data_IF_194224226981
#
_entry.id   IF_194224226981
#
_cell.length_a   1.000
_cell.length_b   1.000
_cell.length_c   1.000
_cell.angle_alpha   90.00
_cell.angle_beta   90.00
_cell.angle_gamma   90.00
#
_symmetry.space_group_name_H-M   'P 1'
#
loop_
_entity.id
_entity.type
_entity.pdbx_description
1 polymer ?
#
# COMPACT_ATOMS: atom_id res chain seq x y z
N UNK A 1 57.67 39.66 -32.23
CA UNK A 1 57.38 40.48 -30.42
C UNK A 1 57.88 41.86 -31.31
N UNK A 2 57.15 42.66 -31.35
CA UNK A 2 58.04 44.37 -31.44
C UNK A 2 58.26 44.95 -30.44
N UNK A 3 59.08 45.93 -30.06
CA UNK A 3 59.16 47.07 -28.54
C UNK A 3 58.39 47.88 -28.65
N UNK A 4 57.36 47.56 -27.71
CA UNK A 4 56.32 48.43 -27.27
C UNK A 4 56.66 50.13 -27.26
N UNK A 5 57.96 50.59 -27.51
CA UNK A 5 58.21 51.62 -27.32
C UNK A 5 58.96 52.47 -28.57
N UNK A 6 59.49 51.09 -29.30
CA UNK A 6 60.78 51.92 -30.50
C UNK A 6 60.18 50.80 -31.85
N UNK A 7 59.23 49.97 -31.49
CA UNK A 7 58.69 48.95 -32.50
C UNK A 7 60.11 48.03 -33.17
N UNK A 8 61.50 48.09 -32.62
CA UNK A 8 62.13 47.37 -33.06
C UNK A 8 61.99 45.33 -33.12
N UNK A 9 61.86 45.13 -34.01
CA UNK A 9 61.69 43.21 -33.76
C UNK A 9 62.89 42.70 -33.04
N UNK A 10 64.00 43.20 -32.58
CA UNK A 10 64.82 42.69 -31.99
C UNK A 10 64.74 42.62 -30.47
N UNK A 11 64.34 41.75 -29.87
CA UNK A 11 63.91 41.91 -28.29
C UNK A 11 65.00 40.55 -27.47
N UNK A 12 65.33 40.49 -26.78
CA UNK A 12 66.08 39.31 -25.60
C UNK A 12 65.34 39.39 -24.84
N UNK A 13 64.61 37.85 -24.44
CA UNK A 13 64.12 37.60 -23.04
C UNK A 13 65.10 37.13 -21.92
N UNK A 14 64.65 37.97 -20.82
CA UNK A 14 65.60 38.19 -20.32
C UNK A 14 65.42 37.10 -18.68
N UNK A 15 63.90 36.89 -18.22
CA UNK A 15 63.53 36.37 -17.30
C UNK A 15 62.16 35.36 -17.60
N UNK A 16 62.09 33.98 -17.33
CA UNK A 16 60.83 33.41 -17.68
C UNK A 16 60.27 33.29 -16.41
N UNK A 17 59.02 33.73 -15.92
CA UNK A 17 58.58 32.61 -14.33
C UNK A 17 57.54 31.87 -15.30
N UNK A 18 57.15 30.68 -14.85
CA UNK A 18 56.14 29.80 -14.70
C UNK A 18 54.93 30.26 -13.61
N UNK A 19 53.67 30.52 -13.71
CA UNK A 19 53.00 30.40 -12.59
C UNK A 19 52.53 29.19 -12.09
N UNK A 20 51.93 28.66 -10.62
CA UNK A 20 52.26 27.61 -10.07
C UNK A 20 50.49 27.18 -10.99
N UNK A 21 49.64 27.64 -11.37
CA UNK A 21 48.92 27.22 -12.14
C UNK A 21 48.79 26.55 -13.66
N UNK A 22 49.71 26.67 -13.99
CA UNK A 22 50.20 26.13 -15.70
C UNK A 22 49.74 26.90 -16.63
N UNK A 23 48.80 28.00 -16.20
CA UNK A 23 47.71 28.91 -17.16
C UNK A 23 48.36 30.09 -18.46
N UNK A 24 49.27 30.89 -17.67
CA UNK A 24 49.80 31.85 -18.03
C UNK A 24 51.46 32.01 -17.85
N UNK A 25 52.10 32.25 -19.25
CA UNK A 25 53.59 31.92 -19.25
C UNK A 25 54.19 33.82 -18.82
N UNK A 26 54.59 34.62 -17.93
CA UNK A 26 55.31 35.89 -17.85
C UNK A 26 56.70 35.66 -17.99
N UNK A 27 56.88 36.41 -19.48
CA UNK A 27 58.16 36.46 -20.00
C UNK A 27 58.66 38.30 -19.46
N UNK A 28 59.71 37.91 -19.14
CA UNK A 28 60.31 39.90 -19.14
C UNK A 28 61.34 40.03 -20.10
N UNK A 29 61.11 41.10 -21.23
CA UNK A 29 61.86 41.00 -22.59
C UNK A 29 62.65 42.20 -22.02
N UNK A 30 64.04 42.94 -22.77
CA UNK A 30 64.74 43.63 -22.99
C UNK A 30 64.97 44.07 -24.22
N UNK A 31 64.42 45.13 -25.36
CA UNK A 31 64.94 45.61 -26.48
C UNK A 31 66.38 46.30 -26.41
N UNK A 32 66.72 45.67 -27.41
CA UNK A 32 68.56 45.63 -27.90
C UNK A 32 68.82 46.96 -27.92
N UNK A 33 67.63 47.65 -29.08
CA UNK A 33 67.78 48.88 -29.75
C UNK A 33 67.73 50.35 -28.49
N UNK A 34 66.56 49.83 -27.80
CA UNK A 34 66.22 51.32 -27.10
C UNK A 34 66.52 50.64 -25.37
N UNK A 35 66.91 49.47 -24.55
CA UNK A 35 67.27 49.31 -23.84
C UNK A 35 66.05 49.12 -22.54
N UNK A 36 64.86 49.61 -22.89
CA UNK A 36 63.70 49.72 -22.35
C UNK A 36 63.53 48.10 -22.25
N UNK A 37 62.83 48.23 -20.81
CA UNK A 37 62.55 46.59 -20.47
C UNK A 37 60.71 46.74 -20.27
N UNK A 38 60.59 45.39 -20.74
CA UNK A 38 58.79 45.11 -20.73
C UNK A 38 57.92 43.95 -20.41
N UNK A 39 57.01 43.24 -19.94
CA UNK A 39 56.63 42.24 -19.67
C UNK A 39 55.71 41.67 -20.44
N UNK A 40 55.69 40.80 -20.91
CA UNK A 40 54.81 39.73 -22.05
C UNK A 40 54.16 38.66 -21.39
N UNK A 41 52.76 38.75 -21.17
CA UNK A 41 52.12 37.86 -20.62
C UNK A 41 51.19 36.95 -22.16
N UNK A 42 52.05 35.30 -22.23
CA UNK A 42 51.60 34.25 -22.86
C UNK A 42 50.29 33.86 -22.07
N UNK A 43 49.60 33.76 -22.52
CA UNK A 43 47.74 33.16 -22.81
C UNK A 43 47.74 32.20 -23.66
N UNK A 44 47.07 30.47 -23.02
CA UNK A 44 46.55 29.81 -24.53
C UNK A 44 45.05 30.30 -24.78
N UNK A 45 44.85 30.67 -25.54
CA UNK A 45 43.94 31.45 -26.10
C UNK A 45 42.99 29.89 -26.90
N UNK A 46 41.52 29.68 -25.45
CA UNK A 46 40.82 28.70 -25.50
C UNK A 46 39.92 29.18 -26.81
N UNK A 47 40.02 28.57 -27.61
CA UNK A 47 39.10 28.81 -28.91
C UNK A 47 37.44 28.85 -28.67
N UNK A 48 36.78 29.33 -29.00
CA UNK A 48 35.28 30.17 -28.23
C UNK A 48 34.23 29.16 -28.95
N UNK A 49 33.93 28.45 -28.14
CA UNK A 49 32.71 27.32 -28.86
C UNK A 49 31.82 28.26 -28.86
N UNK A 50 30.73 27.62 -29.88
CA UNK A 50 29.35 28.37 -30.37
C UNK A 50 28.06 27.37 -30.08
N UNK A 51 27.58 27.48 -29.51
CA UNK A 51 26.41 26.12 -29.39
C UNK A 51 25.13 26.51 -30.59
N UNK A 52 24.58 25.91 -32.02
CA UNK A 52 23.55 26.05 -32.51
C UNK A 52 22.71 25.43 -31.86
N UNK A 53 21.32 26.17 -31.26
CA UNK A 53 19.78 25.57 -31.02
C UNK A 53 19.05 25.01 -31.67
N UNK A 54 18.37 24.31 -31.34
CA UNK A 54 16.97 23.83 -32.48
C UNK A 54 16.12 24.91 -33.09
N UNK A 55 16.32 25.92 -32.15
CA UNK A 55 15.16 27.19 -32.82
C UNK A 55 16.79 28.23 -33.70
N UNK A 56 17.36 28.12 -34.08
CA UNK A 56 18.32 28.60 -34.62
C UNK A 56 18.80 29.77 -33.55
N UNK A 57 18.83 30.04 -32.61
CA UNK A 57 19.41 30.91 -31.74
C UNK A 57 21.12 30.38 -31.14
N UNK A 58 22.36 30.92 -31.58
CA UNK A 58 23.53 31.40 -31.16
C UNK A 58 23.88 31.16 -29.81
N UNK A 59 24.16 30.60 -28.64
CA UNK A 59 24.84 30.71 -27.55
C UNK A 59 25.96 30.21 -27.11
N UNK A 60 27.10 30.82 -26.89
CA UNK A 60 28.38 30.55 -26.24
C UNK A 60 28.39 29.10 -25.67
N UNK A 61 29.51 28.02 -25.90
CA UNK A 61 29.29 27.21 -24.75
C UNK A 61 29.71 27.41 -22.78
N UNK A 62 29.01 26.97 -22.42
CA UNK A 62 28.70 26.82 -20.96
C UNK A 62 28.82 25.73 -20.39
N UNK A 63 29.82 25.79 -19.56
CA UNK A 63 30.29 24.17 -18.88
C UNK A 63 29.59 23.93 -17.54
N UNK A 64 29.03 25.21 -16.83
CA UNK A 64 28.25 24.91 -15.52
C UNK A 64 27.06 24.44 -16.09
N UNK A 65 26.35 25.10 -17.20
CA UNK A 65 24.96 24.76 -18.00
C UNK A 65 24.95 22.84 -18.64
N UNK A 66 25.98 22.85 -18.59
CA UNK A 66 26.02 21.59 -18.96
C UNK A 66 25.94 20.76 -17.72
N UNK A 67 26.90 20.70 -16.80
CA UNK A 67 27.54 20.47 -15.36
C UNK A 67 25.77 19.89 -14.62
N UNK A 68 24.92 21.44 -15.03
CA UNK A 68 23.72 21.61 -14.24
C UNK A 68 22.76 20.55 -14.87
N UNK A 69 22.41 20.23 -16.09
CA UNK A 69 22.09 19.36 -16.74
C UNK A 69 22.16 17.90 -16.20
N UNK A 70 22.98 17.59 -16.36
CA UNK A 70 23.66 16.23 -16.62
C UNK A 70 23.26 16.07 -14.29
N UNK A 71 23.70 16.84 -13.47
CA UNK A 71 23.69 16.80 -12.32
C UNK A 71 21.83 16.61 -11.84
N UNK A 72 21.17 17.27 -12.33
CA UNK A 72 19.59 17.21 -12.53
C UNK A 72 19.20 15.46 -12.82
N UNK A 73 19.88 15.16 -14.04
CA UNK A 73 19.41 14.19 -14.73
C UNK A 73 19.66 13.07 -13.70
N UNK A 74 20.86 13.14 -12.73
CA UNK A 74 21.20 11.96 -12.16
C UNK A 74 21.04 12.46 -10.81
N UNK A 75 19.69 13.68 -10.52
CA UNK A 75 19.73 13.69 -8.72
C UNK A 75 18.68 12.93 -8.34
N UNK A 76 19.41 12.16 -6.77
CA UNK A 76 19.04 11.02 -5.86
C UNK A 76 19.35 9.25 -6.78
N UNK A 77 20.19 9.34 -7.97
CA UNK A 77 21.20 8.37 -8.24
C UNK A 77 22.12 7.96 -7.42
N UNK A 78 23.04 6.90 -6.96
CA UNK A 78 24.12 6.34 -6.96
C UNK A 78 25.11 7.15 -7.89
N UNK A 79 25.63 8.38 -8.71
CA UNK A 79 26.30 8.54 -9.09
C UNK A 79 26.90 9.97 -8.69
N UNK A 80 28.46 9.72 -8.11
CA UNK A 80 29.29 10.81 -7.31
C UNK A 80 28.93 12.14 -8.36
N UNK A 81 29.27 13.20 -7.80
CA UNK A 81 30.04 14.82 -8.06
C UNK A 81 31.31 14.25 -8.86
N UNK A 82 32.08 13.70 -8.18
CA UNK A 82 32.99 13.06 -9.54
C UNK A 82 33.21 12.45 -10.76
N UNK A 83 31.96 11.46 -10.91
CA UNK A 83 31.77 10.85 -11.69
C UNK A 83 30.99 11.98 -13.10
N UNK A 84 30.01 13.25 -12.58
CA UNK A 84 29.76 14.14 -13.41
C UNK A 84 30.69 14.74 -14.08
N UNK A 85 31.75 15.30 -13.13
CA UNK A 85 32.50 16.11 -13.65
C UNK A 85 33.57 15.74 -14.37
N UNK A 86 33.81 14.53 -14.86
CA UNK A 86 34.68 14.13 -15.33
C UNK A 86 33.70 13.71 -16.82
N UNK A 87 32.46 13.31 -16.66
CA UNK A 87 31.68 13.25 -17.87
C UNK A 87 31.99 14.50 -18.40
N UNK A 88 31.82 15.23 -17.56
CA UNK A 88 31.51 16.63 -18.25
C UNK A 88 32.71 17.01 -19.16
N UNK A 89 33.80 16.74 -18.47
CA UNK A 89 35.26 17.33 -18.89
C UNK A 89 35.70 16.30 -19.93
N UNK A 90 35.18 14.81 -20.47
CA UNK A 90 35.08 14.26 -21.58
C UNK A 90 34.39 15.08 -22.57
N UNK A 91 33.00 15.37 -22.36
CA UNK A 91 32.50 15.53 -23.64
C UNK A 91 33.16 17.56 -23.98
N UNK A 92 33.21 18.19 -22.88
CA UNK A 92 33.96 19.53 -23.34
C UNK A 92 35.60 19.20 -24.00
N UNK A 93 35.85 17.99 -24.18
CA UNK A 93 37.20 17.48 -24.73
C UNK A 93 37.15 17.25 -26.11
N UNK A 94 35.57 16.51 -26.20
CA UNK A 94 35.35 15.62 -27.74
C UNK A 94 34.75 16.68 -28.22
N UNK A 95 33.88 18.02 -27.94
CA UNK A 95 33.83 19.06 -28.49
C UNK A 95 34.98 19.64 -28.95
N UNK A 96 35.90 19.90 -27.89
CA UNK A 96 37.35 20.49 -28.64
C UNK A 96 38.09 19.99 -29.53
N UNK A 97 37.98 18.33 -29.79
CA UNK A 97 38.53 17.89 -30.87
C UNK A 97 38.19 17.80 -32.02
N UNK A 98 36.88 18.22 -32.02
CA UNK A 98 35.97 18.54 -33.06
C UNK A 98 36.39 19.66 -34.15
N UNK A 99 37.01 20.13 -35.03
CA UNK A 99 37.56 21.10 -35.22
C UNK A 99 36.66 22.24 -35.44
N UNK A 100 35.35 22.32 -35.02
CA UNK A 100 34.49 23.42 -35.11
C UNK A 100 34.16 24.31 -34.59
N UNK A 101 33.47 25.84 -35.19
CA UNK A 101 33.88 26.52 -34.24
C UNK A 101 32.02 26.84 -33.80
N UNK A 102 31.40 25.93 -34.79
CA UNK A 102 29.94 25.90 -34.49
C UNK A 102 29.45 24.52 -34.30
N UNK A 103 29.09 24.49 -32.75
CA UNK A 103 28.21 22.95 -32.80
C UNK A 103 26.74 22.81 -32.75
N UNK A 104 26.01 22.09 -33.26
CA UNK A 104 24.71 21.75 -33.00
C UNK A 104 24.48 21.11 -31.49
N UNK A 105 23.76 22.16 -30.72
CA UNK A 105 22.93 20.91 -30.01
C UNK A 105 22.37 19.91 -29.71
N UNK A 106 22.37 19.26 -30.90
CA UNK A 106 22.05 18.11 -31.57
C UNK A 106 22.97 16.74 -30.63
N UNK A 107 24.45 17.27 -31.34
CA UNK A 107 25.63 16.48 -30.73
C UNK A 107 26.01 16.90 -29.53
N UNK A 108 25.69 18.00 -28.67
CA UNK A 108 26.17 17.58 -26.68
C UNK A 108 24.97 16.91 -26.59
N UNK A 109 23.74 16.88 -27.17
CA UNK A 109 22.38 16.00 -26.18
C UNK A 109 23.24 14.85 -26.46
N UNK A 110 23.92 14.33 -27.20
CA UNK A 110 24.20 12.34 -28.23
C UNK A 110 25.21 12.56 -26.89
N UNK A 111 26.28 13.09 -26.97
CA UNK A 111 27.37 12.43 -26.48
C UNK A 111 27.22 12.74 -24.73
N UNK A 112 26.22 13.33 -24.01
CA UNK A 112 25.51 13.32 -23.21
C UNK A 112 24.41 12.28 -22.61
N UNK A 113 24.10 11.67 -23.80
CA UNK A 113 23.23 10.09 -23.98
C UNK A 113 24.07 8.93 -23.79
N UNK A 114 25.11 9.39 -24.42
CA UNK A 114 26.12 7.98 -24.68
C UNK A 114 26.77 8.10 -23.11
N UNK A 115 27.45 9.15 -22.55
CA UNK A 115 28.16 9.19 -21.06
C UNK A 115 27.17 8.66 -19.92
N UNK A 116 25.74 9.15 -19.90
CA UNK A 116 24.82 8.68 -18.59
C UNK A 116 24.35 7.59 -19.28
N UNK A 117 24.66 6.91 -20.56
CA UNK A 117 24.43 5.31 -20.27
C UNK A 117 24.84 4.10 -19.86
N UNK A 118 26.63 5.04 -19.91
CA UNK A 118 27.49 4.26 -19.35
C UNK A 118 27.21 4.05 -17.42
N UNK A 119 26.81 5.84 -17.31
CA UNK A 119 26.91 5.86 -15.88
C UNK A 119 25.70 5.59 -14.99
N UNK A 120 24.70 5.40 -15.60
CA UNK A 120 22.93 4.81 -15.16
C UNK A 120 22.39 5.32 -15.73
N UNK A 121 21.31 4.25 -15.97
CA UNK A 121 20.48 4.03 -16.84
C UNK A 121 18.98 4.57 -16.78
N UNK A 122 18.56 4.66 -15.67
CA UNK A 122 17.66 5.78 -15.16
C UNK A 122 17.94 7.37 -15.26
N UNK A 123 19.12 7.70 -15.05
CA UNK A 123 19.31 9.03 -14.88
C UNK A 123 19.51 9.48 -16.84
N UNK A 124 19.81 8.62 -17.92
CA UNK A 124 19.95 8.74 -19.24
C UNK A 124 18.59 8.66 -19.92
N UNK A 125 17.26 7.56 -18.97
CA UNK A 125 15.96 7.96 -19.59
C UNK A 125 15.41 9.17 -18.90
N UNK A 126 15.93 9.38 -17.84
CA UNK A 126 15.26 10.98 -17.84
C UNK A 126 15.93 12.17 -18.30
N UNK A 127 17.58 12.06 -18.69
CA UNK A 127 17.88 12.67 -19.76
C UNK A 127 17.08 12.97 -21.40
N UNK A 128 16.83 11.54 -21.56
CA UNK A 128 16.25 11.21 -22.99
C UNK A 128 14.74 11.79 -22.89
N UNK A 129 13.97 11.56 -22.04
CA UNK A 129 12.72 12.18 -22.19
C UNK A 129 12.31 13.35 -22.08
N UNK A 130 13.61 14.29 -21.63
CA UNK A 130 13.48 16.20 -22.08
C UNK A 130 13.74 16.48 -23.41
N UNK A 131 15.01 15.56 -23.82
CA UNK A 131 15.85 15.72 -24.84
C UNK A 131 14.96 15.12 -26.42
N UNK A 132 14.84 13.99 -25.65
CA UNK A 132 14.08 13.70 -27.21
C UNK A 132 12.34 13.54 -26.79
N UNK A 133 11.57 14.45 -27.32
CA UNK A 133 9.85 14.23 -27.44
C UNK A 133 9.99 13.40 -28.12
N UNK A 134 9.78 11.44 -27.39
CA UNK A 134 9.60 10.33 -27.90
C UNK A 134 8.92 10.58 -29.30
N UNK A 135 9.90 10.35 -30.57
CA UNK A 135 9.64 9.58 -31.69
C UNK A 135 10.75 8.42 -32.43
N UNK A 136 11.03 8.11 -31.32
CA UNK A 136 12.02 6.81 -31.81
C UNK A 136 11.02 5.28 -30.82
N UNK A 137 9.78 5.30 -31.62
CA UNK A 137 9.21 3.90 -31.41
C UNK A 137 10.15 2.86 -31.31
N UNK A 138 10.82 2.27 -31.73
CA UNK A 138 11.60 1.28 -32.33
C UNK A 138 12.84 1.08 -30.72
N UNK A 139 13.02 1.77 -29.78
CA UNK A 139 13.25 1.81 -29.09
C UNK A 139 12.85 1.53 -27.70
N UNK A 140 11.51 1.91 -28.00
CA UNK A 140 9.78 1.74 -27.04
C UNK A 140 9.53 0.70 -27.17
N UNK A 141 9.42 0.14 -28.26
CA UNK A 141 8.53 -1.63 -28.74
C UNK A 141 9.92 -2.75 -28.13
N UNK A 142 10.93 -2.22 -27.84
CA UNK A 142 11.74 -3.75 -27.32
C UNK A 142 11.89 -3.21 -26.05
N UNK A 143 11.46 -2.33 -25.16
CA UNK A 143 11.10 -2.27 -23.58
C UNK A 143 9.66 -2.64 -23.36
N UNK A 144 8.88 -2.54 -24.56
CA UNK A 144 7.82 -3.19 -24.22
C UNK A 144 7.40 -4.73 -24.03
N UNK A 145 8.30 -5.54 -24.80
CA UNK A 145 8.61 -6.92 -24.62
C UNK A 145 8.95 -7.24 -23.55
N UNK A 146 10.00 -6.14 -22.99
CA UNK A 146 10.28 -6.98 -21.13
C UNK A 146 9.54 -6.84 -20.33
N UNK A 147 8.37 -5.55 -20.06
CA UNK A 147 7.75 -5.21 -19.17
C UNK A 147 6.86 -6.77 -18.72
N UNK A 148 7.03 -7.27 -17.96
CA UNK A 148 6.31 -8.20 -17.03
C UNK A 148 4.98 -8.22 -16.56
N UNK A 149 4.22 -8.37 -16.71
CA UNK A 149 2.64 -8.08 -16.03
C UNK A 149 2.11 -9.29 -15.45
N UNK A 150 2.63 -9.37 -13.82
CA UNK A 150 1.94 -10.59 -13.02
C UNK A 150 0.60 -10.62 -12.45
N UNK A 151 0.01 -11.39 -13.22
CA UNK A 151 -1.16 -11.57 -12.50
C UNK A 151 -1.48 -12.94 -11.76
N UNK A 152 -1.86 -12.76 -10.64
CA UNK A 152 -2.39 -14.06 -9.78
C UNK A 152 -3.56 -14.55 -10.24
N UNK A 153 -4.03 -15.75 -11.14
CA UNK A 153 -4.64 -16.18 -11.48
C UNK A 153 -5.57 -16.60 -10.55
N UNK A 154 -6.90 -16.29 -9.95
CA UNK A 154 -8.03 -16.94 -9.93
C UNK A 154 -8.30 -18.12 -10.06
N UNK A 155 -8.17 -18.95 -9.48
CA UNK A 155 -8.93 -20.78 -10.28
C UNK A 155 -10.38 -20.19 -10.21
N UNK A 156 -11.38 -20.26 -11.57
CA UNK A 156 -12.28 -20.28 -11.43
C UNK A 156 -13.17 -21.05 -11.31
N UNK A 157 -13.88 -21.20 -10.33
CA UNK A 157 -14.97 -21.82 -9.42
C UNK A 157 -14.80 -21.90 -8.19
N UNK A 158 -14.84 -20.71 -7.35
CA UNK A 158 -14.69 -21.03 -6.18
C UNK A 158 -15.27 -21.42 -4.83
N UNK A 159 -15.32 -22.92 -4.36
CA UNK A 159 -15.49 -23.07 -3.35
C UNK A 159 -14.79 -22.21 -2.10
N UNK A 160 -15.02 -21.38 -1.01
CA UNK A 160 -14.59 -20.81 -0.04
C UNK A 160 -13.41 -21.65 0.71
N UNK A 161 -13.12 -23.02 0.42
CA UNK A 161 -12.25 -23.82 0.98
C UNK A 161 -10.91 -23.21 -0.04
N UNK A 162 -10.91 -23.07 -0.86
CA UNK A 162 -9.90 -22.82 -1.99
C UNK A 162 -9.25 -21.47 -2.22
N UNK A 163 -10.36 -20.60 -1.51
CA UNK A 163 -9.64 -19.03 -1.40
C UNK A 163 -8.98 -19.20 -0.12
N UNK A 164 -8.76 -20.21 1.34
CA UNK A 164 -8.49 -20.03 2.34
C UNK A 164 -7.23 -20.72 2.66
N UNK A 165 -7.12 -21.58 1.45
CA UNK A 165 -5.99 -22.70 1.45
C UNK A 165 -4.77 -21.39 0.81
N UNK A 166 -4.74 -20.98 -0.05
CA UNK A 166 -3.70 -19.83 -0.45
C UNK A 166 -2.92 -20.56 -1.14
N UNK A 167 -3.40 -21.60 -1.45
CA UNK A 167 -2.22 -22.97 -1.94
C UNK A 167 -2.65 -23.76 -3.17
N UNK A 168 -3.17 -22.82 -4.29
CA UNK A 168 -3.26 -23.65 -5.49
C UNK A 168 -2.43 -24.74 -5.77
N UNK A 169 -2.24 -26.21 -6.34
CA UNK A 169 -1.85 -27.32 -6.70
C UNK A 169 -0.89 -26.47 -7.97
N UNK A 170 -1.13 -25.60 -8.25
CA UNK A 170 -0.92 -24.66 -9.16
C UNK A 170 -1.34 -23.33 -9.15
N UNK A 171 -0.45 -22.32 -8.29
CA UNK A 171 -1.18 -20.90 -8.01
C UNK A 171 -0.01 -20.62 -9.65
N UNK A 172 0.27 -20.65 -10.89
CA UNK A 172 0.57 -20.35 -12.27
C UNK A 172 -0.04 -18.82 -12.16
N UNK A 173 1.37 -18.20 -11.60
CA UNK A 173 1.67 -16.65 -11.86
C UNK A 173 1.49 -16.58 -13.02
N UNK A 174 0.44 -16.33 -13.88
CA UNK A 174 0.31 -16.13 -15.24
C UNK A 174 1.39 -14.79 -15.69
N UNK A 175 2.57 -14.75 -16.12
CA UNK A 175 3.73 -13.73 -16.62
C UNK A 175 2.86 -13.29 -17.60
N UNK A 176 1.94 -12.17 -18.00
CA UNK A 176 1.74 -11.71 -19.27
C UNK A 176 2.88 -10.79 -19.74
N UNK A 177 2.49 -10.87 -21.31
CA UNK A 177 3.04 -9.13 -21.89
C UNK A 177 2.35 -7.83 -21.59
N UNK A 178 3.05 -7.16 -20.86
CA UNK A 178 2.45 -5.82 -21.25
C UNK A 178 1.48 -6.07 -21.91
N UNK A 179 0.20 -5.22 -22.40
CA UNK A 179 -1.01 -5.24 -23.12
C UNK A 179 -2.26 -3.72 -22.47
N UNK A 180 -2.00 -2.21 -23.55
CA UNK A 180 -2.48 -0.85 -22.91
C UNK A 180 -3.85 -1.38 -23.67
N UNK A 181 -4.35 -1.99 -24.56
CA UNK A 181 -5.56 -2.43 -25.01
C UNK A 181 -6.56 -2.99 -23.53
N UNK A 182 -6.03 -3.69 -23.10
CA UNK A 182 -6.35 -4.41 -21.43
C UNK A 182 -7.21 -3.18 -20.67
N UNK A 183 -6.26 -2.16 -20.31
CA UNK A 183 -6.57 -1.11 -19.64
C UNK A 183 -7.71 -0.30 -20.50
N UNK A 184 -7.56 0.30 -21.76
CA UNK A 184 -8.50 0.57 -22.44
C UNK A 184 -9.97 -0.68 -22.57
N UNK A 185 -9.58 -1.26 -22.74
CA UNK A 185 -10.97 -2.26 -22.42
C UNK A 185 -11.90 -2.48 -21.06
N UNK A 186 -10.90 -2.42 -20.53
CA UNK A 186 -11.42 -2.01 -18.71
C UNK A 186 -12.67 -0.48 -18.56
N UNK A 187 -11.72 -0.06 -19.17
CA UNK A 187 -11.93 1.55 -18.79
C UNK A 187 -13.40 1.65 -19.36
N UNK A 188 -13.44 1.25 -20.81
CA UNK A 188 -14.59 1.30 -21.29
C UNK A 188 -16.40 0.23 -20.62
N UNK A 189 -15.88 -0.44 -20.24
CA UNK A 189 -16.28 -1.71 -19.92
C UNK A 189 -17.00 -1.30 -18.26
N UNK A 190 -15.81 -1.17 -17.35
CA UNK A 190 -16.67 -0.75 -16.42
C UNK A 190 -16.51 0.35 -15.35
N UNK A 191 -15.85 1.40 -16.00
CA UNK A 191 -16.20 3.05 -16.05
C UNK A 191 -16.72 3.67 -16.65
N UNK A 192 -17.36 3.24 -18.09
CA UNK A 192 -18.03 3.79 -18.75
C UNK A 192 -17.63 4.69 -19.47
N UNK A 193 -16.77 4.76 -19.73
CA UNK A 193 -15.61 5.85 -20.52
C UNK A 193 -15.90 6.09 -22.03
N UNK A 194 -15.67 6.80 -22.80
CA UNK A 194 -15.59 7.11 -24.25
C UNK A 194 -14.24 6.61 -24.60
N UNK A 195 -14.16 6.42 -26.01
CA UNK A 195 -13.21 5.30 -26.37
C UNK A 195 -11.54 5.89 -26.07
N UNK A 196 -11.90 7.82 -26.39
CA UNK A 196 -10.70 8.40 -26.66
C UNK A 196 -10.11 8.86 -25.21
N UNK A 197 -11.48 8.94 -23.94
CA UNK A 197 -11.01 9.13 -22.85
C UNK A 197 -10.43 7.75 -21.87
N UNK A 198 -11.07 6.66 -22.38
CA UNK A 198 -10.04 5.07 -21.79
C UNK A 198 -8.80 5.38 -22.66
N UNK A 199 -8.42 6.09 -23.79
CA UNK A 199 -7.35 5.63 -24.44
C UNK A 199 -5.80 6.41 -23.91
N UNK A 200 -6.73 8.12 -23.88
CA UNK A 200 -5.91 8.45 -22.81
C UNK A 200 -5.44 8.44 -21.92
N UNK A 201 -6.07 7.79 -21.20
CA UNK A 201 -5.91 7.43 -19.87
C UNK A 201 -4.73 6.26 -19.48
N UNK A 202 -5.40 4.79 -20.02
CA UNK A 202 -4.19 4.02 -20.38
C UNK A 202 -2.91 4.36 -21.15
N UNK A 203 -2.73 5.47 -22.18
CA UNK A 203 -1.71 5.82 -22.60
C UNK A 203 -0.65 6.37 -21.22
N UNK A 204 -1.25 7.07 -20.53
CA UNK A 204 -0.72 7.98 -19.05
C UNK A 204 -0.24 6.97 -18.11
N UNK A 205 -1.15 6.05 -17.74
CA UNK A 205 -0.64 4.92 -16.47
C UNK A 205 0.42 4.33 -17.53
N UNK A 206 0.98 3.73 -18.56
CA UNK A 206 1.61 2.90 -19.51
C UNK A 206 3.08 3.82 -18.98
N UNK A 207 3.00 5.49 -19.74
CA UNK A 207 3.62 6.43 -19.46
C UNK A 207 4.49 6.32 -18.01
N UNK A 208 3.73 6.54 -16.90
CA UNK A 208 4.26 6.42 -15.71
C UNK A 208 4.82 4.79 -15.48
N UNK A 209 4.69 4.23 -15.75
CA UNK A 209 4.66 3.02 -15.58
C UNK A 209 5.97 2.31 -15.71
N UNK A 210 6.53 3.04 -17.10
CA UNK A 210 7.81 2.79 -18.07
C UNK A 210 8.58 3.76 -17.31
N UNK A 211 7.91 5.47 -17.29
CA UNK A 211 8.96 5.83 -16.42
C UNK A 211 9.99 5.99 -14.75
N UNK A 212 8.74 4.54 -13.88
CA UNK A 212 9.02 4.18 -12.73
C UNK A 212 10.65 3.20 -13.35
N UNK A 213 11.12 2.81 -14.16
CA UNK A 213 12.16 1.78 -14.19
C UNK A 213 11.87 0.24 -13.41
N UNK A 214 10.55 -0.07 -13.48
CA UNK A 214 10.08 -1.23 -13.33
C UNK A 214 9.85 -2.31 -14.33
N UNK A 215 10.60 -3.40 -13.92
CA UNK A 215 9.92 -4.36 -15.10
C UNK A 215 9.32 -5.69 -14.98
N UNK A 216 8.56 -5.60 -13.76
CA UNK A 216 7.62 -6.61 -13.01
C UNK A 216 6.74 -5.64 -12.20
N UNK A 217 5.29 -5.72 -12.83
CA UNK A 217 4.05 -5.01 -12.17
C UNK A 217 3.28 -6.14 -12.26
N UNK A 218 2.10 -5.74 -10.44
CA UNK A 218 1.29 -6.40 -10.60
C UNK A 218 -0.20 -6.43 -10.91
N UNK A 219 -0.97 -6.44 -11.26
CA UNK A 219 -2.09 -5.88 -11.95
C UNK A 219 -3.29 -5.00 -10.70
N UNK A 220 -2.64 -5.33 -9.49
CA UNK A 220 -3.55 -4.52 -8.03
C UNK A 220 -2.56 -2.76 -8.26
N UNK A 221 -1.32 -3.06 -8.73
CA UNK A 221 -0.50 -1.71 -8.66
C UNK A 221 -1.16 -1.13 -10.22
N UNK A 222 -1.28 -1.09 -11.15
CA UNK A 222 -1.79 -1.24 -12.64
C UNK A 222 -3.17 -0.13 -12.26
N UNK A 223 -3.99 -1.20 -11.55
CA UNK A 223 -5.26 -0.46 -11.17
C UNK A 223 -5.11 0.85 -10.33
N UNK A 224 -4.32 0.57 -9.13
CA UNK A 224 -4.31 1.61 -8.30
C UNK A 224 -3.59 2.78 -9.42
N UNK A 225 -3.03 3.12 -10.64
CA UNK A 225 -2.47 4.23 -11.33
C UNK A 225 -3.67 4.40 -12.34
N UNK A 226 -4.49 3.36 -12.61
CA UNK A 226 -5.43 4.19 -13.44
C UNK A 226 -6.28 4.73 -12.58
N UNK A 227 -6.87 4.52 -11.24
CA UNK A 227 -7.82 4.73 -10.45
C UNK A 227 -7.30 6.32 -9.90
N UNK A 228 -5.87 6.67 -9.78
CA UNK A 228 -5.25 7.80 -9.85
C UNK A 228 -5.73 8.89 -11.02
N UNK A 229 -5.36 8.17 -12.13
CA UNK A 229 -5.54 9.36 -13.50
C UNK A 229 -7.09 9.64 -13.76
N UNK A 230 -7.93 8.65 -13.34
CA UNK A 230 -9.37 8.96 -12.92
C UNK A 230 -9.34 9.95 -12.34
N UNK A 231 -9.10 9.94 -11.32
CA UNK A 231 -9.03 10.98 -9.76
C UNK A 231 -8.65 12.31 -10.34
N UNK A 232 -7.36 12.25 -11.18
CA UNK A 232 -6.95 13.90 -11.37
C UNK A 232 -7.68 14.00 -12.31
N UNK A 233 -8.43 13.95 -13.47
CA UNK A 233 -9.07 13.95 -14.40
C UNK A 233 -10.65 14.38 -13.86
N UNK A 234 -10.94 13.92 -12.67
CA UNK A 234 -11.87 14.54 -12.32
C UNK A 234 -13.26 13.45 -12.40
N UNK A 235 -12.44 12.40 -13.07
CA UNK A 235 -14.00 11.34 -13.03
C UNK A 235 -14.37 10.51 -11.62
N UNK A 236 -15.30 10.34 -10.96
CA UNK A 236 -15.81 10.13 -9.85
C UNK A 236 -15.87 8.52 -10.00
N UNK A 237 -16.21 7.89 -11.25
CA UNK A 237 -16.39 6.69 -11.60
C UNK A 237 -14.86 5.97 -10.81
N UNK A 238 -15.22 5.01 -10.01
CA UNK A 238 -13.99 4.28 -9.29
C UNK A 238 -14.45 3.09 -10.48
N UNK A 239 -13.73 2.74 -10.56
CA UNK A 239 -13.52 0.65 -10.99
C UNK A 239 -14.24 0.08 -10.08
N UNK A 240 -15.27 -0.19 -10.20
CA UNK A 240 -15.83 -0.60 -9.03
C UNK A 240 -15.48 -2.15 -8.89
N UNK A 241 -15.73 -2.67 -9.50
CA UNK A 241 -15.73 -4.29 -9.67
C UNK A 241 -14.33 -4.83 -8.79
N UNK A 242 -13.31 -4.43 -8.65
CA UNK A 242 -12.06 -4.98 -7.88
C UNK A 242 -11.38 -3.77 -6.98
N UNK A 243 -12.22 -3.10 -5.90
CA UNK A 243 -11.21 -2.39 -4.88
C UNK A 243 -10.75 -3.58 -4.12
N UNK A 244 -9.38 -3.61 -3.65
CA UNK A 244 -8.70 -4.15 -2.69
C UNK A 244 -8.75 -3.45 -1.56
N UNK A 245 -9.57 -4.39 -0.34
CA UNK A 245 -9.54 -3.89 1.05
C UNK A 245 -8.30 -4.83 1.39
N UNK A 246 -7.31 -4.09 2.29
CA UNK A 246 -6.19 -4.26 2.41
C UNK A 246 -5.67 -3.49 4.02
N UNK A 247 -4.40 -3.96 4.59
CA UNK A 247 -4.18 -3.03 5.83
C UNK A 247 -2.87 -3.47 5.70
N UNK A 248 -2.10 -1.72 5.52
CA UNK A 248 -0.84 -1.73 5.31
C UNK A 248 -0.04 -2.31 6.04
N UNK A 249 0.85 -3.00 5.57
CA UNK A 249 2.33 -4.53 6.36
C UNK A 249 2.96 -3.66 7.92
N UNK A 250 2.58 -2.29 7.77
CA UNK A 250 3.43 -1.55 9.45
C UNK A 250 1.95 -1.29 9.89
N UNK A 251 0.82 -1.27 9.85
CA UNK A 251 -0.41 -1.83 10.66
C UNK A 251 -0.47 -2.78 10.94
N UNK A 252 -0.77 -4.05 9.75
CA UNK A 252 -0.35 -4.99 10.06
C UNK A 252 0.31 -5.75 11.14
N UNK A 253 1.46 -5.56 11.33
CA UNK A 253 2.49 -5.68 12.22
C UNK A 253 2.05 -5.34 13.56
N UNK A 254 1.63 -4.15 13.78
CA UNK A 254 1.22 -3.21 14.86
C UNK A 254 -0.53 -3.99 15.82
N UNK A 255 -1.02 -4.49 14.57
CA UNK A 255 -1.88 -5.42 15.34
C UNK A 255 -1.39 -6.98 15.80
N UNK A 256 -0.41 -7.21 15.17
CA UNK A 256 0.10 -8.71 15.65
C UNK A 256 1.29 -8.55 17.11
N UNK A 257 1.60 -7.39 17.05
CA UNK A 257 2.90 -7.43 17.89
C UNK A 257 1.86 -6.07 19.17
N UNK A 258 0.98 -5.89 19.48
CA UNK A 258 0.28 -5.13 20.04
C UNK A 258 -1.01 -5.48 20.58
N UNK A 259 -1.71 -4.94 21.43
CA UNK A 259 -2.97 -5.27 22.26
C UNK A 259 -3.63 -3.96 21.69
N UNK A 260 -5.26 -4.55 21.16
CA UNK A 260 -6.13 -3.53 21.13
C UNK A 260 -6.36 -3.21 22.19
N UNK A 261 -6.89 -1.60 22.11
CA UNK A 261 -7.41 -1.14 23.39
C UNK A 261 -9.27 -0.86 22.67
N UNK A 262 -9.33 -1.04 21.85
CA UNK A 262 -10.87 -0.82 21.26
C UNK A 262 -12.25 -1.49 22.34
N UNK A 263 -11.98 -3.10 22.67
CA UNK A 263 -12.52 -3.97 23.40
C UNK A 263 -12.26 -4.17 24.88
N UNK A 264 -12.66 -3.61 25.65
CA UNK A 264 -12.46 -3.72 27.39
C UNK A 264 -12.08 -5.76 27.52
N UNK A 265 -13.08 -6.28 26.94
CA UNK A 265 -13.27 -7.67 27.23
C UNK A 265 -11.83 -8.29 26.81
N UNK A 266 -11.70 -7.82 25.95
CA UNK A 266 -10.02 -8.66 25.34
C UNK A 266 -8.82 -8.63 25.85
N UNK A 267 -8.61 -9.29 26.82
CA UNK A 267 -7.99 -9.39 28.24
C UNK A 267 -6.39 -9.51 28.00
N UNK A 268 -6.20 -9.92 26.66
CA UNK A 268 -4.30 -10.47 25.90
C UNK A 268 -4.30 -9.99 24.64
N UNK A 269 -3.33 -9.84 24.01
CA UNK A 269 -3.32 -10.27 22.52
C UNK A 269 -2.88 -11.88 22.25
N UNK A 270 -3.80 -12.82 22.43
CA UNK A 270 -3.74 -13.96 22.12
C UNK A 270 -3.79 -14.10 20.75
N UNK A 271 -3.09 -14.97 20.32
CA UNK A 271 -3.34 -15.31 18.63
C UNK A 271 -4.52 -15.45 17.95
N UNK A 272 -5.70 -15.81 18.94
CA UNK A 272 -7.10 -15.21 18.85
C UNK A 272 -7.56 -13.82 18.51
N UNK A 273 -7.21 -13.22 19.43
CA UNK A 273 -7.44 -12.00 19.59
C UNK A 273 -6.49 -11.76 18.23
N UNK A 274 -5.69 -11.57 17.95
CA UNK A 274 -4.79 -10.61 16.83
C UNK A 274 -5.64 -11.31 15.57
N UNK A 275 -6.39 -12.56 15.11
CA UNK A 275 -6.79 -13.13 14.01
C UNK A 275 -8.10 -12.29 14.13
N UNK A 276 -9.06 -12.13 14.87
CA UNK A 276 -10.45 -11.47 15.24
C UNK A 276 -9.64 -9.85 14.95
N UNK A 277 -8.73 -9.11 15.00
CA UNK A 277 -8.38 -7.81 15.33
C UNK A 277 -8.31 -7.79 13.79
N UNK A 278 -7.89 -8.43 13.00
CA UNK A 278 -7.17 -8.17 11.75
C UNK A 278 -8.61 -8.75 10.93
N UNK A 279 -9.35 -9.55 10.62
CA UNK A 279 -10.55 -9.69 10.27
C UNK A 279 -11.36 -8.53 10.53
N UNK A 280 -12.01 -8.26 11.46
CA UNK A 280 -12.74 -6.82 12.12
C UNK A 280 -11.86 -5.55 11.40
N UNK A 281 -10.72 -5.33 11.18
CA UNK A 281 -9.94 -4.31 10.45
C UNK A 281 -10.61 -4.35 9.00
N UNK A 282 -10.61 -5.35 8.37
CA UNK A 282 -10.78 -5.69 6.57
C UNK A 282 -12.50 -5.45 7.08
N UNK A 283 -13.43 -6.15 7.68
CA UNK A 283 -14.67 -5.87 7.88
C UNK A 283 -15.06 -4.74 7.88
N UNK A 284 -14.54 -3.82 8.83
CA UNK A 284 -15.08 -2.54 9.17
C UNK A 284 -14.62 -1.68 7.65
N UNK A 285 -13.60 -1.56 6.75
CA UNK A 285 -13.42 -1.08 5.96
C UNK A 285 -14.24 -1.52 4.68
N UNK A 286 -14.49 -3.02 4.97
CA UNK A 286 -15.66 -3.00 3.67
C UNK A 286 -16.91 -2.94 4.09
N UNK A 287 -17.25 -2.75 5.08
CA UNK A 287 -18.05 -1.99 5.55
C UNK A 287 -18.81 -0.58 5.74
N UNK A 288 -17.42 0.19 5.25
CA UNK A 288 -17.53 1.69 5.01
C UNK A 288 -17.46 1.69 3.95
N UNK A 289 -16.79 0.89 2.81
CA UNK A 289 -16.64 0.80 1.72
C UNK A 289 -17.80 0.96 0.29
N UNK A 290 -18.82 -0.63 1.21
CA UNK A 290 -19.40 -1.34 0.14
C UNK A 290 -20.95 -1.17 0.63
N UNK A 291 -21.03 -1.19 1.70
CA UNK A 291 -22.21 -1.41 2.51
C UNK A 291 -23.41 -0.03 3.10
N UNK A 292 -22.09 1.03 3.71
CA UNK A 292 -22.89 2.27 3.91
C UNK A 292 -22.69 2.83 3.01
N UNK A 293 -23.20 4.38 2.91
CA UNK A 293 -23.26 5.46 1.95
C UNK A 293 -22.14 6.43 2.30
N UNK A 294 -21.13 7.00 1.19
CA UNK A 294 -20.58 7.48 1.50
C UNK A 294 -20.89 8.97 2.44
N UNK A 295 -21.52 9.09 2.05
CA UNK A 295 -22.32 10.54 3.54
C UNK A 295 -22.17 9.72 5.28
N UNK A 296 -23.23 8.22 5.54
CA UNK A 296 -22.48 7.56 6.60
C UNK A 296 -21.39 7.37 6.81
N UNK A 297 -20.49 6.70 5.78
CA UNK A 297 -18.99 6.54 5.93
C UNK A 297 -18.07 7.53 6.50
N UNK A 298 -18.38 8.92 5.48
CA UNK A 298 -17.76 10.14 6.17
C UNK A 298 -18.12 10.81 7.10
N UNK A 299 -19.56 10.96 8.11
CA UNK A 299 -19.73 10.99 9.67
C UNK A 299 -19.10 10.12 10.45
N UNK A 300 -19.59 8.85 10.14
CA UNK A 300 -17.99 7.78 10.92
C UNK A 300 -16.75 8.03 10.94
N UNK A 301 -16.30 8.45 10.03
CA UNK A 301 -14.75 8.61 10.07
C UNK A 301 -14.59 10.00 10.94
N UNK A 302 -15.50 11.10 10.69
CA UNK A 302 -15.38 12.82 10.69
C UNK A 302 -15.85 12.39 12.68
N UNK A 303 -16.13 11.38 13.41
CA UNK A 303 -16.64 11.10 14.71
C UNK A 303 -18.37 12.18 15.18
N UNK A 304 -18.69 12.35 13.77
CA UNK A 304 -20.12 12.90 13.98
C UNK A 304 -20.85 11.93 14.30
N UNK A 305 -21.05 10.52 13.64
CA UNK A 305 -21.89 9.55 14.62
C UNK A 305 -20.62 8.57 14.29
N UNK A 306 -21.14 7.50 15.80
CA UNK A 306 -20.45 6.38 15.61
C UNK A 306 -21.26 5.11 15.26
N UNK A 307 -20.53 4.47 14.23
CA UNK A 307 -21.36 3.32 13.78
C UNK A 307 -20.83 1.90 14.86
N UNK A 308 -21.67 1.12 15.50
CA UNK A 308 -21.65 0.32 16.52
C UNK A 308 -21.12 -1.05 15.94
N UNK A 309 -20.17 -1.90 16.19
CA UNK A 309 -20.09 -3.25 16.37
C UNK A 309 -19.86 -3.01 14.17
N UNK A 310 -19.16 -1.90 14.06
CA UNK A 310 -18.71 -1.93 12.13
C UNK A 310 -17.99 -3.05 12.16
N UNK A 311 -16.90 -3.64 12.36
CA UNK A 311 -16.45 -5.33 12.31
C UNK A 311 -17.25 -6.01 12.04
N UNK A 312 -18.49 -6.13 12.36
CA UNK A 312 -19.30 -7.64 12.32
C UNK A 312 -20.52 -6.96 11.63
N UNK A 313 -20.26 -6.86 10.39
CA UNK A 313 -21.37 -6.27 8.97
C UNK A 313 -22.76 -7.70 8.99
N UNK A 314 -21.45 -8.95 9.10
CA UNK A 314 -22.54 -10.06 9.13
C UNK A 314 -22.86 -10.80 10.14
N UNK A 315 -23.27 -9.89 11.29
CA UNK A 315 -23.97 -10.78 12.57
C UNK A 315 -25.12 -9.74 12.80
N UNK A 316 -25.93 -10.30 13.99
CA UNK A 316 -27.17 -9.54 14.33
C UNK A 316 -25.96 -8.94 15.71
N UNK A 317 -27.11 -7.53 15.80
CA UNK A 317 -26.15 -7.13 17.39
C UNK A 317 -26.51 -7.77 18.71
N UNK A 318 -27.62 -7.63 19.49
CA UNK A 318 -27.71 -8.67 20.45
C UNK A 318 -29.27 -9.45 20.29
N UNK A 319 -29.25 -9.87 21.52
CA UNK A 319 -30.46 -11.10 21.42
C UNK A 319 -30.82 -11.29 23.11
N UNK A 320 -31.87 -11.52 23.43
CA UNK A 320 -32.80 -12.27 24.74
C UNK A 320 -32.85 -13.88 24.48
N UNK A 321 -32.89 -14.53 25.39
CA UNK A 321 -33.00 -16.25 24.76
C UNK A 321 -33.84 -16.53 25.68
N UNK A 322 -34.59 -18.05 26.42
CA UNK A 322 -35.70 -18.78 26.55
C UNK A 322 -34.66 -19.72 26.73
N UNK A 323 -34.57 -20.43 28.02
CA UNK A 323 -33.99 -21.62 28.17
C UNK A 323 -34.72 -22.86 27.92
N UNK A 324 -36.15 -22.53 28.08
CA UNK A 324 -36.76 -23.63 27.90
C UNK A 324 -37.16 -24.20 26.39
N UNK A 325 -36.45 -23.63 26.02
CA UNK A 325 -36.40 -24.56 23.94
C UNK A 325 -35.40 -25.44 24.33
N UNK A 326 -33.95 -25.15 24.61
CA UNK A 326 -33.05 -26.06 25.41
C UNK A 326 -33.56 -27.22 26.16
N UNK A 327 -34.42 -26.69 27.28
CA UNK A 327 -35.58 -27.62 28.25
C UNK A 327 -36.04 -28.49 27.27
N UNK A 328 -36.90 -28.34 26.25
CA UNK A 328 -37.87 -28.75 25.78
C UNK A 328 -37.48 -30.15 24.65
N UNK A 329 -36.49 -29.30 23.73
CA UNK A 329 -36.04 -30.15 22.81
C UNK A 329 -34.17 -30.50 22.90
N UNK A 330 -33.95 -30.14 23.71
CA UNK A 330 -32.08 -30.05 23.84
C UNK A 330 -31.49 -29.31 22.77
N UNK A 331 -30.50 -30.11 22.46
CA UNK A 331 -29.31 -29.08 21.44
C UNK A 331 -29.69 -29.70 20.47
N UNK A 332 -29.84 -28.99 19.16
CA UNK A 332 -29.93 -29.37 17.76
C UNK A 332 -29.06 -27.78 17.50
N UNK A 333 -28.11 -27.43 16.95
CA UNK A 333 -27.46 -26.78 16.57
C UNK A 333 -26.76 -26.53 15.07
N UNK A 334 -26.87 -25.79 14.01
CA UNK A 334 -26.52 -25.81 12.97
C UNK A 334 -25.57 -25.76 12.58
N UNK A 335 -24.28 -25.46 13.48
CA UNK A 335 -22.65 -25.74 13.34
C UNK A 335 -22.18 -26.71 14.07
N UNK A 336 -22.92 -27.70 14.95
CA UNK A 336 -22.89 -28.56 15.52
C UNK A 336 -23.28 -30.19 14.72
N UNK A 337 -22.58 -31.13 14.24
CA UNK A 337 -22.59 -32.78 13.65
C UNK A 337 -23.53 -33.53 14.74
N UNK A 338 -23.24 -33.12 16.36
CA UNK A 338 -24.12 -33.69 16.99
C UNK A 338 -25.72 -32.98 17.89
N UNK A 339 -26.08 -34.08 18.24
CA UNK A 339 -27.56 -34.20 19.04
C UNK A 339 -27.61 -33.99 20.17
N UNK A 340 -27.84 -33.18 21.45
CA UNK A 340 -28.26 -33.74 22.41
C UNK A 340 -29.88 -33.94 22.42
N UNK A 341 -30.01 -34.51 23.09
CA UNK A 341 -31.88 -35.11 23.84
C UNK A 341 -32.06 -34.26 25.21
N UNK A 342 -32.96 -33.53 25.44
CA UNK A 342 -32.95 -33.08 26.80
C UNK A 342 -32.86 -33.59 28.02
N UNK A 343 -31.96 -32.35 28.93
CA UNK A 343 -31.50 -32.96 29.84
C UNK A 343 -32.41 -33.22 31.01
N UNK A 344 -31.75 -34.28 31.79
CA UNK A 344 -32.74 -34.71 32.91
C UNK A 344 -32.12 -34.53 34.05
N UNK A 345 -31.06 -33.97 34.12
CA UNK A 345 -30.30 -33.22 35.65
C UNK A 345 -29.78 -31.68 35.01
N UNK A 346 -29.80 -30.93 36.35
CA UNK A 346 -29.36 -29.69 36.44
C UNK A 346 -28.29 -29.39 35.62
N UNK A 347 -27.23 -30.28 35.90
CA UNK A 347 -26.02 -29.97 35.33
C UNK A 347 -25.96 -29.69 34.17
N UNK A 348 -26.85 -31.23 33.17
CA UNK A 348 -26.58 -31.46 31.76
C UNK A 348 -27.39 -30.53 31.31
N UNK A 349 -28.19 -29.85 32.32
CA UNK A 349 -28.84 -28.60 31.10
C UNK A 349 -27.62 -27.36 31.69
N UNK A 350 -26.73 -27.22 32.44
CA UNK A 350 -25.69 -26.22 32.43
C UNK A 350 -24.97 -26.34 31.15
N UNK A 351 -24.41 -27.23 30.87
CA UNK A 351 -24.02 -28.17 29.91
C UNK A 351 -24.43 -28.09 28.74
N UNK A 352 -25.59 -27.83 28.58
CA UNK A 352 -26.27 -27.66 27.45
C UNK A 352 -26.33 -26.15 26.88
N UNK A 353 -26.90 -25.28 28.28
CA UNK A 353 -26.45 -24.03 28.24
C UNK A 353 -25.29 -23.09 27.82
N UNK A 354 -23.90 -23.49 28.31
CA UNK A 354 -22.87 -22.66 28.18
C UNK A 354 -22.58 -23.65 26.90
N UNK A 355 -23.02 -24.80 26.26
CA UNK A 355 -22.58 -25.04 24.62
C UNK A 355 -23.41 -24.57 23.83
N UNK A 356 -24.40 -23.91 24.20
CA UNK A 356 -25.63 -22.90 23.50
C UNK A 356 -24.89 -21.48 23.13
N UNK A 357 -24.58 -21.25 24.05
CA UNK A 357 -24.35 -19.91 24.48
C UNK A 357 -22.53 -19.30 24.06
N UNK A 358 -21.75 -20.19 23.59
CA UNK A 358 -20.46 -20.38 23.13
C UNK A 358 -21.21 -20.69 21.45
N UNK A 359 -21.76 -20.99 21.31
CA UNK A 359 -22.00 -21.29 19.65
C UNK A 359 -22.94 -20.11 18.95
N UNK A 360 -24.20 -18.97 20.10
CA UNK A 360 -24.63 -18.21 19.86
C UNK A 360 -23.65 -17.14 19.62
N UNK A 361 -22.68 -17.28 20.16
CA UNK A 361 -21.68 -15.78 20.50
C UNK A 361 -20.92 -15.71 18.61
N UNK A 362 -20.92 -16.89 17.74
CA UNK A 362 -20.22 -16.76 16.59
C UNK A 362 -21.71 -16.03 15.98
N UNK A 363 -22.78 -15.67 16.01
CA UNK A 363 -23.78 -14.87 15.38
C UNK A 363 -24.04 -13.65 16.06
N UNK A 364 -23.73 -13.43 17.10
CA UNK A 364 -24.10 -12.15 17.83
C UNK A 364 -22.92 -11.37 18.00
N UNK A 365 -23.00 -9.89 17.76
CA UNK A 365 -21.86 -8.85 18.33
C UNK A 365 -22.09 -8.74 19.39
N UNK A 366 -22.88 -8.51 20.17
CA UNK A 366 -23.04 -7.72 21.65
C UNK A 366 -23.70 -9.07 22.26
N UNK A 367 -24.33 -8.66 23.28
CA UNK A 367 -24.89 -9.91 24.65
C UNK A 367 -25.95 -10.86 24.52
N UNK A 368 -25.77 -11.76 24.94
CA UNK A 368 -26.47 -12.49 24.91
C UNK A 368 -27.69 -12.82 26.59
N UNK A 369 -28.55 -12.06 26.33
CA UNK A 369 -29.61 -12.59 27.44
C UNK A 369 -29.92 -13.45 28.05
N UNK A 370 -30.05 -14.37 29.15
CA UNK A 370 -31.19 -15.27 29.10
C UNK A 370 -32.27 -14.80 30.13
N UNK A 371 -33.39 -14.67 30.26
CA UNK A 371 -34.32 -14.56 30.75
C UNK A 371 -35.17 -15.57 31.73
N UNK A 372 -35.06 -15.31 33.21
CA UNK A 372 -35.79 -15.94 34.16
C UNK A 372 -35.29 -17.09 34.52
N UNK A 373 -33.41 -17.20 34.52
CA UNK A 373 -32.67 -18.14 34.27
C UNK A 373 -33.11 -19.08 35.97
N UNK A 374 -33.14 -18.45 37.22
CA UNK A 374 -33.61 -19.38 38.35
C UNK A 374 -35.09 -20.26 37.96
N UNK A 375 -36.09 -19.30 37.72
CA UNK A 375 -37.30 -19.58 37.47
C UNK A 375 -37.10 -21.16 36.56
N UNK A 376 -36.43 -20.98 35.39
CA UNK A 376 -36.43 -22.20 34.12
C UNK A 376 -35.36 -23.18 35.07
N UNK A 377 -34.64 -23.26 35.89
CA UNK A 377 -34.03 -24.14 36.51
C UNK A 377 -34.46 -24.69 37.69
N UNK A 378 -35.76 -23.82 38.31
CA UNK A 378 -36.43 -24.48 39.25
C UNK A 378 -36.82 -25.75 39.24
N UNK A 379 -37.39 -26.68 38.01
CA UNK A 379 -38.07 -27.38 38.20
C UNK A 379 -36.81 -28.57 38.04
N UNK A 380 -36.05 -28.59 38.17
CA UNK A 380 -34.62 -29.61 38.38
C UNK A 380 -34.11 -29.40 40.01
N UNK A 381 -35.09 -28.66 40.25
CA UNK A 381 -34.20 -29.15 42.03
C UNK A 381 -35.64 -29.34 42.94
N UNK A 382 -36.33 -30.04 42.25
CA UNK A 382 -37.35 -30.71 43.48
C UNK A 382 -36.76 -32.04 44.02
N UNK A 383 -36.75 -31.60 45.85
CA UNK A 383 -36.53 -31.95 46.28
C UNK A 383 -34.85 -32.47 46.56
N UNK A 384 -34.24 -31.62 46.06
CA UNK A 384 -32.78 -31.62 45.54
C UNK A 384 -31.98 -30.84 46.77
N UNK A 385 -31.67 -31.17 47.85
CA UNK A 385 -30.72 -30.18 49.06
C UNK A 385 -30.07 -28.77 48.35
N UNK A 386 -30.49 -28.29 49.34
CA UNK A 386 -29.48 -26.62 49.14
C UNK A 386 -28.20 -26.66 48.64
N UNK A 387 -27.31 -27.20 49.12
CA UNK A 387 -26.12 -27.68 49.25
C UNK A 387 -25.54 -27.83 47.99
N UNK A 388 -26.57 -28.38 46.85
CA UNK A 388 -26.12 -29.09 45.78
C UNK A 388 -27.01 -28.00 44.55
N UNK A 389 -27.91 -27.13 45.43
CA UNK A 389 -28.50 -26.16 44.18
C UNK A 389 -27.47 -24.87 44.25
N UNK A 390 -26.97 -24.88 45.40
CA UNK A 390 -25.54 -23.89 45.48
C UNK A 390 -24.66 -23.91 44.88
N UNK A 391 -24.01 -25.53 44.58
CA UNK A 391 -22.78 -26.54 44.07
C UNK A 391 -23.40 -26.17 42.15
N UNK A 392 -24.55 -26.12 41.50
CA UNK A 392 -25.28 -25.89 40.53
C UNK A 392 -24.77 -24.39 39.85
N UNK A 393 -25.62 -23.55 40.88
CA UNK A 393 -25.55 -22.65 40.93
C UNK A 393 -24.14 -21.85 40.96
N UNK A 394 -22.75 -21.81 41.88
CA UNK A 394 -21.27 -22.04 41.56
C UNK A 394 -20.93 -22.65 39.92
N UNK A 395 -21.33 -23.77 39.33
CA UNK A 395 -20.49 -24.38 37.94
C UNK A 395 -21.59 -23.49 37.25
N UNK A 396 -22.46 -22.93 36.80
CA UNK A 396 -22.96 -22.06 35.91
C UNK A 396 -22.66 -20.70 36.15
N UNK A 397 -22.57 -20.05 37.34
CA UNK A 397 -21.24 -18.57 36.98
C UNK A 397 -19.60 -19.39 36.58
N UNK A 398 -19.21 -20.07 36.74
CA UNK A 398 -17.79 -20.36 36.70
C UNK A 398 -18.02 -21.03 35.02
N UNK A 399 -18.79 -21.78 34.52
CA UNK A 399 -18.67 -22.02 33.07
C UNK A 399 -18.92 -21.32 32.42
N UNK A 400 -19.95 -20.20 32.80
CA UNK A 400 -19.91 -19.23 31.91
C UNK A 400 -18.73 -17.96 32.01
N UNK A 401 -18.05 -17.61 32.69
CA UNK A 401 -17.40 -16.38 33.08
C UNK A 401 -16.43 -16.97 32.99
N UNK A 402 -15.51 -18.45 32.82
CA UNK A 402 -14.08 -18.72 32.49
C UNK A 402 -14.18 -18.96 31.08
N UNK A 403 -15.20 -18.96 30.14
CA UNK A 403 -15.16 -19.31 28.90
C UNK A 403 -14.63 -18.34 27.76
N UNK A 404 -12.93 -18.34 27.92
CA UNK A 404 -11.85 -17.73 27.19
C UNK A 404 -11.65 -17.82 25.89
N UNK A 405 -12.01 -19.69 25.60
CA UNK A 405 -11.78 -19.94 24.35
C UNK A 405 -12.70 -19.08 22.89
N UNK A 406 -13.63 -18.15 23.48
CA UNK A 406 -14.61 -18.13 22.42
C UNK A 406 -14.11 -16.42 22.10
N UNK A 407 -15.16 -15.98 20.82
CA UNK A 407 -14.57 -14.99 19.65
C UNK A 407 -13.54 -14.65 20.07
N UNK A 408 -12.42 -14.09 19.48
CA UNK A 408 -11.02 -13.46 19.94
C UNK A 408 -9.95 -13.78 21.13
N UNK A 409 -11.08 -14.68 22.09
CA UNK A 409 -10.13 -15.44 23.18
C UNK A 409 -11.28 -14.29 23.96
N UNK A 410 -12.08 -13.79 23.84
CA UNK A 410 -12.80 -12.86 24.92
C UNK A 410 -13.89 -14.57 26.17
N UNK A 411 -14.09 -13.81 26.96
CA UNK A 411 -15.13 -13.79 28.07
C UNK A 411 -16.58 -14.50 26.93
N UNK A 412 -17.43 -15.28 27.31
CA UNK A 412 -18.93 -14.62 26.82
C UNK A 412 -19.58 -13.61 27.65
N UNK A 413 -20.16 -12.53 26.53
CA UNK A 413 -20.89 -11.71 27.18
C UNK A 413 -22.37 -12.02 27.21
N UNK A 414 -22.80 -12.04 28.57
CA UNK A 414 -24.25 -12.97 28.99
C UNK A 414 -24.62 -11.70 29.77
N UNK A 415 -25.97 -12.02 29.90
CA UNK A 415 -27.00 -11.25 30.61
C UNK A 415 -27.40 -12.40 31.69
N UNK A 416 -27.52 -12.50 32.78
CA UNK A 416 -28.41 -13.49 33.35
C UNK A 416 -29.54 -12.48 34.77
N UNK A 417 -30.65 -12.57 34.17
CA UNK A 417 -31.66 -12.04 34.91
C UNK A 417 -32.54 -13.38 36.02
N UNK A 418 -32.26 -12.85 36.96
CA UNK A 418 -32.66 -13.37 38.52
C UNK A 418 -33.91 -12.72 38.64
N UNK A 419 -35.09 -13.86 38.96
CA UNK A 419 -36.09 -13.19 39.85
C UNK A 419 -36.89 -13.28 41.06
N UNK A 420 -36.77 -12.77 42.29
CA UNK A 420 -37.27 -12.95 43.41
C UNK A 420 -38.18 -13.91 43.95
N UNK A 421 -39.08 -14.19 42.49
CA UNK A 421 -40.57 -14.91 43.20
C UNK A 421 -40.78 -15.18 41.40
N UNK A 422 -42.38 -15.80 41.42
CA UNK A 422 -42.34 -16.15 39.82
C UNK A 422 -43.32 -14.79 39.42
N UNK A 423 -43.05 -14.04 38.56
CA UNK A 423 -43.98 -12.85 37.84
C UNK A 423 -45.57 -13.59 37.59
N UNK A 424 -46.19 -12.39 37.54
CA UNK A 424 -47.82 -12.83 37.68
C UNK A 424 -48.11 -12.98 36.24
N UNK A 425 -47.71 -13.09 35.30
CA UNK A 425 -48.41 -13.36 33.76
C UNK A 425 -47.39 -14.70 33.79
N UNK A 426 -45.84 -15.12 34.09
CA UNK A 426 -45.91 -16.83 34.55
C UNK A 426 -46.56 -17.51 35.66
N UNK A 427 -47.39 -17.46 36.09
CA UNK A 427 -47.92 -18.30 37.24
C UNK A 427 -48.88 -19.35 36.56
N UNK A 428 -49.46 -19.42 35.41
CA UNK A 428 -50.40 -20.16 34.69
C UNK A 428 -49.62 -20.60 33.90
N UNK A 429 -48.28 -20.65 33.48
CA UNK A 429 -47.27 -20.57 32.44
C UNK A 429 -46.86 -22.56 32.94
N UNK A 430 -47.31 -23.45 32.38
CA UNK A 430 -46.36 -24.90 32.82
C UNK A 430 -44.88 -24.98 32.63
N UNK A 431 -44.99 -25.34 33.76
CA UNK A 431 -43.19 -25.65 33.90
C UNK A 431 -42.30 -26.58 32.41
N UNK A 432 -41.32 -26.55 32.59
CA UNK A 432 -40.66 -28.08 31.52
C UNK A 432 -39.96 -28.24 32.78
N UNK A 433 -39.49 -29.28 32.56
CA UNK A 433 -38.80 -30.50 34.29
C UNK A 433 -37.51 -30.87 33.04
N UNK A 434 -37.23 -32.13 34.15
CA UNK A 434 -36.01 -32.88 33.44
C UNK A 434 -36.75 -33.60 32.17
N UNK A 435 -35.88 -34.02 31.28
CA UNK A 435 -36.49 -34.51 30.11
C UNK A 435 -36.90 -34.25 29.37
N UNK A 436 -37.39 -32.80 29.42
CA UNK A 436 -38.54 -32.13 28.58
C UNK A 436 -39.87 -32.12 28.93
N UNK A 437 -40.03 -33.19 29.69
CA UNK A 437 -41.60 -33.11 30.13
C UNK A 437 -42.42 -32.05 31.00
N UNK A 438 -43.49 -31.33 30.82
CA UNK A 438 -43.98 -30.59 31.73
C UNK A 438 -44.01 -30.96 33.46
N UNK A 439 -43.99 -30.27 33.81
CA UNK A 439 -43.68 -30.97 35.79
C UNK A 439 -44.71 -29.51 36.17
N UNK A 440 -45.78 -29.44 36.55
CA UNK A 440 -46.77 -28.69 37.33
C UNK A 440 -47.51 -28.51 36.14
#
# INVERSE_FOLDING_TARGET
MKCPYCQSENTRVIEKRISDDFKVNRRRRECVQCKKRFTTYERVEKVKLTIVKKDKRREPFNREKLLNGITRACEKRPVSIQEIEEAVDDIESELRKQNETEIESSVIGELVMEKLRELDEVAYIRFASVYRRFTDISSFEQELEKLKVVKEVQVKGQDSTELLLLVSGDTKEEIMSWDRAKITAALIREAGLTKLDAETIAAEVERKIFASGIETISVDLIRSLVDNELFIRGHSTKLLQQRSIGIPTYDLNQLISAKSKENSNVVANNPEAVNLAIAETILKKYALQEIFSSEISNAHRKGVIYLHDLGFPVRVYCSAHSLEYIKKYGLNLLNLSTVSSPAKHADTLTGHLNTYLASMQAYYAGALGLAYLNIFYAPFFVDVPYEQIKQEAQRLIYSCSQNAFSRGGQTLFVDFNIHLGIPNYLKDVPAIGPGGDYTG
#
